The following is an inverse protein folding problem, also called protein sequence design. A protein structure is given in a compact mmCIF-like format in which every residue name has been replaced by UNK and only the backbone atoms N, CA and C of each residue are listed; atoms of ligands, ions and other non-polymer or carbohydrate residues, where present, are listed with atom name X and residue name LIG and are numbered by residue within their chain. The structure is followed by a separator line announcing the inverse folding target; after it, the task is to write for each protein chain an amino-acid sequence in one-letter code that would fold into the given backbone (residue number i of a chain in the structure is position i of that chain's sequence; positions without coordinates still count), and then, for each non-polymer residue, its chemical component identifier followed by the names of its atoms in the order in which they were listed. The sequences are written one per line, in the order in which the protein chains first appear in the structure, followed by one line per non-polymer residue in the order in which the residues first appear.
data_IF_365036411182
#
_entry.id   IF_365036411182
#
_cell.length_a   1.000
_cell.length_b   1.000
_cell.length_c   1.000
_cell.angle_alpha   90.00
_cell.angle_beta   90.00
_cell.angle_gamma   90.00
#
_symmetry.space_group_name_H-M   'P 1'
#
loop_
_entity.id
_entity.type
_entity.pdbx_description
1 polymer ?
#
# COMPACT_ATOMS: atom_id res chain seq x y z
N UNK A 1 54.61 -11.16 -24.37
CA UNK A 1 55.31 -11.98 -23.59
C UNK A 1 55.93 -11.23 -22.12
N UNK A 2 56.39 -10.04 -22.27
CA UNK A 2 56.42 -9.01 -20.96
C UNK A 2 55.08 -8.77 -20.28
N UNK A 3 54.48 -7.79 -21.58
CA UNK A 3 53.20 -7.67 -21.06
C UNK A 3 52.56 -8.40 -20.38
N UNK A 4 52.08 -9.98 -20.90
CA UNK A 4 51.70 -11.10 -20.52
C UNK A 4 52.04 -11.81 -18.88
N UNK A 5 53.22 -11.42 -18.38
CA UNK A 5 54.14 -11.67 -17.56
C UNK A 5 53.91 -10.59 -16.64
N UNK A 6 54.16 -9.42 -16.70
CA UNK A 6 53.35 -8.15 -16.13
C UNK A 6 51.77 -8.27 -15.47
N UNK A 7 51.00 -8.68 -16.24
CA UNK A 7 49.49 -8.76 -16.44
C UNK A 7 49.33 -10.16 -15.27
N UNK A 8 50.53 -11.14 -15.76
CA UNK A 8 49.80 -12.67 -14.49
C UNK A 8 50.60 -12.09 -13.11
N UNK A 9 51.51 -11.31 -13.33
CA UNK A 9 52.02 -11.01 -11.65
C UNK A 9 51.02 -9.67 -10.85
N UNK A 10 50.29 -9.12 -12.11
CA UNK A 10 49.54 -8.00 -11.46
C UNK A 10 48.17 -8.64 -10.77
N UNK A 11 47.91 -10.22 -11.51
CA UNK A 11 46.49 -10.81 -11.50
C UNK A 11 47.09 -11.21 -10.20
N UNK A 12 48.44 -12.27 -10.35
CA UNK A 12 48.04 -12.38 -8.57
C UNK A 12 48.62 -11.85 -7.41
N UNK A 13 49.35 -10.47 -7.37
CA UNK A 13 49.94 -9.96 -6.78
C UNK A 13 48.23 -9.33 -6.23
N UNK A 14 47.07 -8.82 -7.10
CA UNK A 14 46.27 -8.31 -6.94
C UNK A 14 44.97 -9.40 -6.39
N UNK A 15 44.93 -10.69 -6.42
CA UNK A 15 44.29 -11.89 -5.70
C UNK A 15 44.90 -12.05 -4.67
N UNK A 16 46.21 -11.95 -4.12
CA UNK A 16 47.06 -12.71 -2.63
C UNK A 16 46.70 -11.34 -2.40
N UNK A 17 46.81 -10.30 -2.59
CA UNK A 17 46.97 -8.48 -1.83
C UNK A 17 45.21 -8.19 -1.44
N UNK A 18 44.42 -8.82 -2.27
CA UNK A 18 42.97 -8.77 -1.66
C UNK A 18 42.68 -9.67 -0.66
N UNK A 19 43.42 -10.69 0.19
CA UNK A 19 43.27 -10.95 1.34
C UNK A 19 43.75 -9.80 2.29
N UNK A 20 42.99 -9.54 3.07
CA UNK A 20 43.18 -8.84 4.49
C UNK A 20 44.42 -9.13 5.07
N UNK A 21 44.85 -10.57 5.31
CA UNK A 21 46.18 -10.86 5.72
C UNK A 21 47.54 -10.33 4.88
N UNK A 22 47.36 -10.72 3.46
CA UNK A 22 48.57 -10.05 2.44
C UNK A 22 48.43 -8.72 2.29
N UNK A 23 47.71 -8.39 2.62
CA UNK A 23 47.81 -6.38 2.78
C UNK A 23 48.58 -6.19 4.12
N UNK A 24 47.88 -7.01 5.03
CA UNK A 24 48.41 -6.46 6.66
C UNK A 24 49.71 -6.77 6.69
N UNK A 25 50.51 -8.08 6.43
CA UNK A 25 51.54 -8.43 6.13
C UNK A 25 52.69 -7.94 5.59
N UNK A 26 52.19 -7.35 4.08
CA UNK A 26 53.00 -6.52 3.64
C UNK A 26 53.48 -4.84 4.02
N UNK A 27 52.65 -4.59 4.50
CA UNK A 27 52.47 -3.53 5.09
C UNK A 27 53.69 -3.33 6.70
N UNK A 28 53.07 -4.57 7.49
CA UNK A 28 53.60 -4.48 8.59
C UNK A 28 55.22 -5.24 8.32
N UNK A 29 55.31 -5.93 7.47
CA UNK A 29 57.04 -6.33 6.51
C UNK A 29 57.97 -5.45 6.19
N UNK A 30 56.99 -4.12 5.85
CA UNK A 30 57.68 -2.59 5.66
C UNK A 30 58.02 -1.73 6.71
N UNK A 31 56.94 -2.19 7.48
CA UNK A 31 57.22 -1.47 8.91
C UNK A 31 58.58 -2.16 9.95
N UNK A 32 58.48 -3.17 9.73
CA UNK A 32 59.64 -3.41 10.47
C UNK A 32 61.30 -3.67 9.83
N UNK A 33 60.44 -3.60 8.75
CA UNK A 33 62.27 -3.70 7.62
C UNK A 33 62.52 -2.11 6.99
N UNK A 34 61.96 -1.25 7.38
CA UNK A 34 62.02 -0.13 6.94
C UNK A 34 63.67 0.30 6.74
N UNK A 35 64.85 -0.02 7.30
CA UNK A 35 66.45 -0.06 6.99
C UNK A 35 66.73 -0.56 6.20
N UNK A 36 65.78 -1.96 5.51
CA UNK A 36 66.12 -2.08 3.81
C UNK A 36 65.66 -1.54 3.21
N UNK A 37 64.57 -0.89 3.30
CA UNK A 37 63.69 -0.17 2.32
C UNK A 37 64.92 1.38 2.18
N UNK A 38 64.78 1.52 3.33
CA UNK A 38 65.85 3.07 3.18
C UNK A 38 67.00 2.76 2.58
N UNK A 39 67.97 1.52 2.47
CA UNK A 39 68.98 1.20 1.86
C UNK A 39 69.40 0.92 0.61
N UNK A 40 67.89 0.32 -0.06
CA UNK A 40 67.61 -0.12 -0.95
C UNK A 40 67.13 1.19 -2.13
N UNK A 41 66.66 1.71 -1.40
CA UNK A 41 66.27 3.05 -2.08
C UNK A 41 66.91 4.34 -1.69
N UNK A 42 68.47 4.29 -1.32
CA UNK A 42 69.53 5.29 -1.16
C UNK A 42 69.80 5.03 -2.75
N UNK A 43 70.77 6.47 -2.97
CA UNK A 43 70.95 6.18 -4.61
C UNK A 43 72.24 5.51 -4.15
N UNK A 44 72.61 4.68 -3.05
CA UNK A 44 74.08 3.90 -2.88
C UNK A 44 74.51 2.82 -4.23
N UNK A 45 75.67 2.76 -4.53
CA UNK A 45 76.26 1.47 -5.57
C UNK A 45 75.26 0.24 -4.79
N UNK A 46 75.20 -0.77 -5.63
CA UNK A 46 74.51 -2.05 -5.52
C UNK A 46 75.43 -2.76 -4.32
N UNK A 47 76.96 -2.53 -4.47
CA UNK A 47 77.63 -3.55 -3.82
C UNK A 47 78.32 -2.71 -2.38
N UNK A 48 77.58 -1.61 -2.56
CA UNK A 48 77.81 -0.71 -0.80
C UNK A 48 76.53 -1.07 -0.04
N UNK A 49 75.64 -1.26 -1.00
CA UNK A 49 73.62 -1.81 -0.48
C UNK A 49 74.19 -3.06 0.26
N UNK A 50 74.80 -3.94 -0.46
CA UNK A 50 74.82 -5.69 0.02
C UNK A 50 75.40 -5.76 1.56
N UNK A 51 76.54 -4.92 1.66
CA UNK A 51 77.34 -4.14 2.84
C UNK A 51 76.51 -3.76 4.53
N UNK A 52 75.82 -3.10 3.60
CA UNK A 52 75.46 -2.01 4.52
C UNK A 52 73.88 -3.36 5.40
N UNK A 53 73.24 -3.70 4.25
CA UNK A 53 72.19 -4.98 4.34
C UNK A 53 72.48 -5.90 5.50
N UNK A 54 74.55 -6.03 5.13
CA UNK A 54 74.63 -7.05 5.92
C UNK A 54 75.05 -6.86 7.33
N UNK A 55 75.36 -5.30 7.61
CA UNK A 55 75.49 -4.91 8.46
C UNK A 55 74.08 -4.66 9.57
N UNK A 56 73.41 -4.56 8.89
CA UNK A 56 72.02 -4.25 9.71
C UNK A 56 71.44 -5.57 10.10
N UNK A 57 71.85 -6.72 9.91
CA UNK A 57 71.38 -8.07 10.08
C UNK A 57 72.46 -8.93 10.39
N UNK A 58 73.36 -8.84 11.10
CA UNK A 58 74.77 -9.48 11.21
C UNK A 58 74.27 -10.60 12.32
N UNK A 59 73.16 -10.22 13.29
CA UNK A 59 72.45 -10.96 14.08
C UNK A 59 71.49 -11.92 13.80
N UNK A 60 71.97 -13.23 13.87
CA UNK A 60 70.86 -14.00 13.13
C UNK A 60 69.71 -13.92 14.25
N UNK A 61 69.35 -13.44 15.24
CA UNK A 61 68.43 -13.75 16.36
C UNK A 61 67.54 -12.19 15.62
N UNK A 62 68.67 -11.61 15.40
CA UNK A 62 67.72 -10.22 15.35
C UNK A 62 66.98 -9.81 14.21
N UNK A 63 67.45 -10.88 12.64
CA UNK A 63 67.17 -11.04 11.64
C UNK A 63 66.20 -11.36 11.42
N UNK A 64 65.98 -12.63 12.16
CA UNK A 64 64.51 -13.92 12.25
C UNK A 64 63.83 -13.51 12.58
N UNK A 65 63.70 -12.55 13.99
CA UNK A 65 62.85 -11.48 14.20
C UNK A 65 62.11 -10.90 13.11
N UNK A 66 62.72 -9.47 12.90
CA UNK A 66 62.60 -8.41 12.15
C UNK A 66 62.17 -8.68 10.97
N UNK A 67 62.68 -10.12 9.64
CA UNK A 67 62.57 -10.53 8.93
C UNK A 67 61.04 -10.87 9.12
N UNK A 68 60.66 -11.91 9.69
CA UNK A 68 59.84 -13.14 9.76
C UNK A 68 58.96 -13.22 10.98
N UNK A 69 59.47 -12.89 12.75
CA UNK A 69 58.35 -13.14 13.97
C UNK A 69 57.67 -12.03 13.86
N UNK A 70 58.63 -10.85 13.80
CA UNK A 70 57.89 -9.19 13.95
C UNK A 70 56.57 -9.33 13.38
N UNK A 71 57.13 -9.13 11.81
CA UNK A 71 55.90 -8.74 11.03
C UNK A 71 54.78 -9.64 10.90
N UNK A 72 54.36 -11.09 11.48
CA UNK A 72 53.87 -12.19 11.35
C UNK A 72 53.36 -11.96 12.91
N UNK A 73 53.80 -11.76 13.84
CA UNK A 73 53.09 -11.46 14.98
C UNK A 73 52.20 -10.16 15.07
N UNK A 74 52.97 -9.04 14.47
CA UNK A 74 52.02 -7.59 14.20
C UNK A 74 51.05 -7.37 13.16
N UNK A 75 50.73 -8.45 12.24
CA UNK A 75 49.52 -8.75 11.27
C UNK A 75 48.76 -9.74 12.18
N UNK A 76 49.07 -10.52 12.38
CA UNK A 76 47.99 -11.74 13.19
C UNK A 76 47.60 -10.36 14.68
N UNK A 77 48.34 -10.20 15.36
CA UNK A 77 47.94 -9.04 16.14
C UNK A 77 46.89 -7.58 15.50
N UNK A 78 46.98 -7.38 14.72
CA UNK A 78 45.93 -6.40 13.92
C UNK A 78 45.25 -6.98 13.20
N UNK A 79 44.97 -8.33 12.70
CA UNK A 79 43.70 -8.99 12.26
C UNK A 79 43.36 -9.47 13.45
N UNK A 80 43.48 -10.01 14.64
CA UNK A 80 42.79 -10.71 15.81
C UNK A 80 42.31 -9.11 16.58
N UNK A 81 43.09 -8.46 16.62
CA UNK A 81 42.53 -7.27 17.42
C UNK A 81 41.54 -6.64 17.01
N UNK A 82 42.02 -5.92 15.65
CA UNK A 82 41.16 -4.85 14.52
C UNK A 82 39.16 -5.27 14.67
N UNK A 83 38.81 -6.77 14.38
CA UNK A 83 37.57 -7.25 14.54
C UNK A 83 36.65 -7.15 16.23
N UNK A 84 37.58 -6.39 17.06
CA UNK A 84 36.77 -6.02 18.26
C UNK A 84 36.45 -4.48 18.52
N UNK A 85 37.45 -3.67 18.20
CA UNK A 85 36.51 -2.30 18.38
C UNK A 85 35.86 -2.34 16.89
N UNK A 86 35.93 -2.97 16.23
CA UNK A 86 35.07 -2.35 14.55
C UNK A 86 33.66 -3.45 14.71
N UNK A 87 33.34 -4.62 15.67
CA UNK A 87 32.32 -4.87 15.82
C UNK A 87 31.44 -4.13 16.98
N UNK A 88 32.53 -3.48 18.12
CA UNK A 88 31.96 -2.49 18.79
C UNK A 88 31.15 -1.51 18.11
N UNK A 89 32.23 -0.55 17.43
CA UNK A 89 31.32 0.39 16.57
C UNK A 89 30.24 -0.31 15.72
N UNK A 90 30.43 -0.97 14.88
CA UNK A 90 29.10 -1.46 14.24
C UNK A 90 28.04 -1.68 15.22
N UNK A 91 27.91 -2.13 16.20
CA UNK A 91 27.36 -2.73 17.33
C UNK A 91 26.14 -1.54 17.98
N UNK A 92 27.13 -0.19 18.34
CA UNK A 92 26.92 0.63 18.53
C UNK A 92 26.02 1.56 17.69
N UNK A 93 26.60 1.81 16.55
CA UNK A 93 25.82 2.14 15.60
C UNK A 93 24.46 2.08 14.63
N UNK A 94 24.48 0.27 15.38
CA UNK A 94 23.46 -0.28 14.66
C UNK A 94 22.19 0.21 15.62
N UNK A 95 22.86 -0.11 16.87
CA UNK A 95 21.83 0.50 18.07
C UNK A 95 21.11 2.02 18.28
N UNK A 96 21.94 3.01 17.75
CA UNK A 96 21.62 4.37 17.40
C UNK A 96 20.87 4.40 15.86
N UNK A 97 20.78 3.66 15.17
CA UNK A 97 19.85 3.87 14.17
C UNK A 97 18.79 3.16 14.57
N UNK A 98 18.35 2.22 15.51
CA UNK A 98 17.46 1.40 15.88
C UNK A 98 16.86 2.39 16.76
N UNK A 99 17.12 3.04 17.98
CA UNK A 99 16.77 4.06 18.78
C UNK A 99 16.40 5.34 17.62
N UNK A 100 16.72 5.89 16.73
CA UNK A 100 16.33 6.87 15.76
C UNK A 100 14.99 6.45 15.52
N UNK A 101 14.99 5.42 15.01
CA UNK A 101 13.94 4.61 14.01
C UNK A 101 12.78 4.74 14.99
N UNK A 102 12.85 4.18 16.08
CA UNK A 102 12.03 3.89 17.47
C UNK A 102 11.43 5.15 18.09
N UNK A 103 12.44 5.84 17.77
CA UNK A 103 12.07 7.89 18.02
C UNK A 103 11.50 8.42 17.09
N UNK A 104 11.43 8.18 15.71
CA UNK A 104 10.85 8.59 14.78
C UNK A 104 9.57 8.09 14.61
N UNK A 105 9.43 6.57 14.68
CA UNK A 105 8.32 5.93 14.91
C UNK A 105 7.32 6.45 15.91
N UNK A 106 7.53 6.67 17.28
CA UNK A 106 6.79 7.22 18.23
C UNK A 106 6.13 8.79 17.88
N UNK A 107 6.88 9.62 17.45
CA UNK A 107 6.68 10.86 16.90
C UNK A 107 5.60 10.63 15.64
N UNK A 108 5.85 9.85 14.87
CA UNK A 108 4.42 9.83 13.58
C UNK A 108 3.70 8.77 14.15
N UNK A 109 3.48 8.56 15.44
CA UNK A 109 2.18 7.74 15.69
C UNK A 109 2.01 6.65 15.03
N UNK A 110 3.04 5.60 14.60
CA UNK A 110 3.45 4.77 13.52
C UNK A 110 3.49 3.29 14.37
N UNK A 111 2.62 2.71 15.18
CA UNK A 111 2.79 1.27 15.96
C UNK A 111 3.12 0.29 15.07
N UNK A 112 4.72 -0.12 14.64
CA UNK A 112 4.74 -0.98 14.11
C UNK A 112 4.77 -2.53 14.88
N UNK A 113 3.90 -3.72 14.44
CA UNK A 113 3.31 -4.47 14.79
C UNK A 113 4.57 -5.41 14.71
N UNK A 114 4.87 -6.11 15.56
CA UNK A 114 5.67 -7.25 15.58
C UNK A 114 5.37 -8.31 14.60
N UNK A 115 6.22 -9.30 14.45
CA UNK A 115 5.69 -10.47 13.33
C UNK A 115 4.73 -11.09 14.38
N UNK A 116 4.50 -11.56 15.61
CA UNK A 116 4.04 -12.27 16.23
C UNK A 116 2.37 -11.58 16.36
N UNK A 117 2.26 -9.88 16.65
CA UNK A 117 0.95 -9.22 16.98
C UNK A 117 0.77 -9.39 14.86
N UNK A 118 1.53 -9.01 13.83
CA UNK A 118 0.70 -9.32 12.85
C UNK A 118 0.04 -10.33 12.49
N UNK A 119 0.81 -11.46 12.65
CA UNK A 119 -0.05 -13.08 13.28
C UNK A 119 -0.86 -13.26 13.66
N UNK A 120 -1.06 -12.68 14.94
CA UNK A 120 -2.09 -12.54 15.56
C UNK A 120 -3.59 -11.92 14.80
N UNK A 121 -2.91 -10.91 14.54
CA UNK A 121 -4.52 -9.87 14.04
C UNK A 121 -4.99 -10.59 12.15
N UNK A 122 -3.72 -10.92 11.65
CA UNK A 122 -4.47 -11.86 10.33
C UNK A 122 -5.47 -13.06 10.79
N UNK A 123 -4.69 -13.61 11.76
CA UNK A 123 -5.66 -14.52 12.32
C UNK A 123 -7.25 -14.40 12.95
N UNK A 124 -7.25 -13.10 13.18
CA UNK A 124 -8.09 -12.13 13.63
C UNK A 124 -8.79 -12.09 12.58
N UNK A 125 -8.68 -11.43 11.48
CA UNK A 125 -9.20 -10.76 10.43
C UNK A 125 -9.99 -12.20 9.66
N UNK A 126 -9.24 -13.23 9.55
CA UNK A 126 -9.88 -14.32 8.96
C UNK A 126 -10.62 -14.94 10.03
N UNK A 127 -10.58 -15.32 11.53
CA UNK A 127 -11.67 -15.68 12.36
C UNK A 127 -12.89 -15.03 12.27
N UNK A 128 -13.11 -13.39 12.08
CA UNK A 128 -14.23 -12.38 11.75
C UNK A 128 -14.86 -12.52 10.36
N UNK A 129 -13.82 -13.27 8.99
CA UNK A 129 -14.22 -13.22 7.93
C UNK A 129 -15.49 -14.25 7.79
N UNK A 130 -14.63 -15.38 8.81
CA UNK A 130 -15.32 -17.28 8.48
C UNK A 130 -16.59 -16.56 9.38
N UNK A 131 -16.77 -16.11 10.37
CA UNK A 131 -18.43 -15.73 11.42
C UNK A 131 -18.95 -14.84 10.37
N UNK A 132 -18.20 -13.43 9.57
CA UNK A 132 -19.21 -13.04 8.80
C UNK A 132 -20.14 -13.74 7.39
N UNK A 133 -19.61 -14.68 6.89
CA UNK A 133 -19.88 -15.39 5.96
C UNK A 133 -20.91 -16.43 6.38
N UNK A 134 -20.30 -16.98 7.37
CA UNK A 134 -21.28 -18.10 8.56
C UNK A 134 -22.74 -17.15 8.73
N UNK A 135 -22.64 -15.75 9.06
CA UNK A 135 -23.99 -15.20 9.61
C UNK A 135 -24.41 -14.68 8.16
N UNK A 136 -24.28 -14.50 7.08
CA UNK A 136 -24.50 -13.92 5.51
C UNK A 136 -25.11 -15.25 5.21
N UNK A 137 -24.49 -16.62 4.95
CA UNK A 137 -24.88 -17.75 4.91
C UNK A 137 -26.84 -18.20 5.86
N UNK A 138 -26.30 -17.91 7.04
CA UNK A 138 -27.68 -18.23 7.81
C UNK A 138 -28.64 -16.88 7.13
N UNK A 139 -28.18 -16.03 7.05
CA UNK A 139 -29.52 -14.74 6.95
C UNK A 139 -29.93 -14.95 5.25
N UNK A 140 -29.18 -15.87 4.53
CA UNK A 140 -29.28 -15.95 2.98
C UNK A 140 -30.62 -17.25 3.32
N UNK A 141 -30.15 -18.61 4.17
CA UNK A 141 -31.01 -19.43 4.35
C UNK A 141 -32.48 -18.71 4.65
N UNK A 142 -32.18 -17.79 5.86
CA UNK A 142 -33.64 -17.48 6.32
C UNK A 142 -34.32 -17.04 5.69
N UNK A 143 -33.54 -15.36 4.83
CA UNK A 143 -34.40 -15.24 3.67
C UNK A 143 -35.13 -15.92 2.75
N UNK A 144 -34.16 -17.30 3.00
CA UNK A 144 -35.36 -18.19 1.37
C UNK A 144 -36.25 -19.12 2.00
N UNK A 145 -36.14 -19.60 3.71
CA UNK A 145 -37.48 -20.13 3.87
C UNK A 145 -38.38 -18.90 4.30
N UNK A 146 -38.17 -17.50 4.46
CA UNK A 146 -39.32 -16.83 4.66
C UNK A 146 -40.14 -16.50 3.42
N UNK A 147 -39.75 -16.38 2.22
CA UNK A 147 -39.71 -16.56 0.51
C UNK A 147 -40.88 -17.80 0.58
N UNK A 148 -40.13 -18.58 0.98
CA UNK A 148 -41.04 -19.77 0.96
C UNK A 148 -42.08 -19.90 1.58
N UNK A 149 -42.27 -19.53 3.21
CA UNK A 149 -43.41 -19.10 3.58
C UNK A 149 -44.61 -18.23 3.12
N UNK A 150 -44.04 -16.78 2.70
CA UNK A 150 -44.63 -16.15 1.93
C UNK A 150 -45.63 -16.63 0.70
N UNK A 151 -44.91 -17.58 0.04
CA UNK A 151 -45.51 -18.17 -1.43
C UNK A 151 -46.35 -19.06 -1.09
N UNK A 152 -46.21 -19.58 -0.01
CA UNK A 152 -47.06 -20.49 0.67
C UNK A 152 -48.77 -19.80 0.97
N UNK A 153 -48.28 -18.65 2.15
CA UNK A 153 -49.14 -18.14 1.77
C UNK A 153 -50.36 -17.46 1.31
N UNK A 154 -49.25 -17.01 -0.19
CA UNK A 154 -49.88 -16.40 -0.90
C UNK A 154 -51.17 -17.57 -1.80
N UNK A 155 -50.03 -19.07 -1.71
CA UNK A 155 -50.96 -19.97 -2.57
C UNK A 155 -52.65 -20.41 -1.83
N UNK A 156 -52.38 -20.33 -0.80
CA UNK A 156 -53.27 -20.60 0.48
C UNK A 156 -54.09 -19.02 0.34
N UNK A 157 -53.86 -17.81 0.43
CA UNK A 157 -54.52 -16.88 0.53
C UNK A 157 -55.67 -16.76 -1.56
N UNK A 158 -55.05 -17.52 -2.43
CA UNK A 158 -55.34 -17.52 -3.74
C UNK A 158 -56.37 -18.86 -4.19
N UNK A 159 -55.90 -19.88 -3.37
CA UNK A 159 -57.02 -20.73 -3.13
C UNK A 159 -58.53 -20.14 -1.91
N UNK A 160 -58.13 -19.56 -1.45
CA UNK A 160 -59.31 -19.24 -0.15
C UNK A 160 -60.23 -18.07 -1.02
N UNK A 161 -59.18 -17.71 -1.94
CA UNK A 161 -59.88 -16.45 -2.80
C UNK A 161 -60.53 -16.38 -3.82
N UNK A 162 -60.52 -18.40 -4.51
CA UNK A 162 -60.86 -19.05 -5.52
C UNK A 162 -62.31 -19.83 -4.92
N UNK A 163 -61.75 -20.04 -3.47
CA UNK A 163 -63.25 -20.75 -2.94
C UNK A 163 -64.56 -19.49 -2.47
N UNK A 164 -63.46 -18.64 -2.68
CA UNK A 164 -64.77 -17.21 -1.96
C UNK A 164 -64.95 -16.87 -3.12
N UNK A 165 -64.75 -16.85 -4.08
CA UNK A 165 -65.12 -16.34 -5.54
C UNK A 165 -66.03 -17.33 -6.37
N UNK A 166 -65.83 -18.45 -6.33
CA UNK A 166 -66.80 -19.92 -6.23
C UNK A 166 -67.98 -20.03 -5.15
N UNK A 167 -67.69 -19.60 -4.05
CA UNK A 167 -69.07 -19.41 -3.03
C UNK A 167 -69.90 -17.73 -3.54
N UNK A 168 -68.96 -16.97 -3.96
CA UNK A 168 -69.51 -16.15 -4.55
C UNK A 168 -70.40 -15.66 -5.87
N UNK A 169 -69.68 -17.06 -6.68
CA UNK A 169 -70.63 -17.15 -8.14
C UNK A 169 -71.97 -18.18 -7.62
N UNK A 170 -71.70 -18.82 -6.88
CA UNK A 170 -73.36 -19.41 -6.17
C UNK A 170 -73.77 -18.53 -5.69
N UNK A 171 -73.78 -17.24 -5.35
CA UNK A 171 -74.56 -16.14 -4.64
C UNK A 171 -74.48 -14.97 -4.98
N UNK A 172 -75.17 -14.67 -6.00
CA UNK A 172 -75.33 -13.00 -6.34
C UNK A 172 -74.68 -13.32 -8.00
N UNK A 173 -75.31 -12.68 -8.90
CA UNK A 173 -76.50 -11.65 -9.65
C UNK A 173 -75.91 -10.53 -8.83
N UNK A 174 -75.58 -9.20 -9.66
CA UNK A 174 -75.49 -7.88 -9.12
C UNK A 174 -73.69 -7.49 -9.41
N UNK A 175 -73.76 -6.52 -10.26
CA UNK A 175 -72.18 -5.97 -10.61
C UNK A 175 -72.18 -4.70 -9.91
N UNK A 176 -71.19 -3.38 -9.96
CA UNK A 176 -69.75 -3.52 -9.60
C UNK A 176 -69.46 -2.61 -9.42
N UNK A 177 -67.49 -2.19 -9.07
CA UNK A 177 -67.05 -0.69 -9.34
C UNK A 177 -66.38 -0.69 -8.11
N UNK A 178 -65.07 -1.18 -7.96
CA UNK A 178 -64.54 0.39 -8.13
C UNK A 178 -62.62 0.09 -8.17
N UNK A 179 -61.95 1.36 -8.36
CA UNK A 179 -60.81 1.66 -9.38
C UNK A 179 -59.33 0.68 -8.20
N UNK A 180 -58.12 1.05 -8.65
CA UNK A 180 -57.20 2.60 -8.60
C UNK A 180 -56.09 2.63 -9.66
N UNK A 181 -55.54 3.70 -9.29
CA UNK A 181 -54.59 4.19 -9.87
C UNK A 181 -53.44 3.86 -10.00
N UNK A 182 -52.14 4.09 -11.16
CA UNK A 182 -51.69 5.24 -11.32
C UNK A 182 -50.87 5.32 -12.67
N UNK A 183 -50.65 6.32 -13.00
CA UNK A 183 -49.55 6.76 -14.34
C UNK A 183 -48.75 7.91 -13.58
N UNK A 184 -47.31 7.20 -14.05
CA UNK A 184 -46.23 8.62 -13.96
C UNK A 184 -46.42 9.66 -15.25
N UNK A 185 -46.09 10.86 -14.39
CA UNK A 185 -46.22 12.20 -14.90
C UNK A 185 -45.08 12.04 -16.05
N UNK A 186 -45.06 12.95 -17.20
CA UNK A 186 -44.64 12.75 -18.53
C UNK A 186 -44.51 14.19 -18.58
N UNK A 187 -43.37 14.92 -18.90
CA UNK A 187 -42.88 16.56 -19.39
C UNK A 187 -42.07 16.23 -20.54
N UNK A 188 -42.81 17.35 -21.70
CA UNK A 188 -42.27 16.96 -22.98
C UNK A 188 -41.02 18.29 -22.78
N UNK A 189 -39.73 18.33 -23.51
CA UNK A 189 -38.87 19.39 -24.55
C UNK A 189 -38.77 18.52 -25.11
N UNK A 190 -39.31 19.33 -26.18
CA UNK A 190 -39.20 19.10 -27.64
C UNK A 190 -40.07 18.14 -28.28
N UNK A 191 -40.97 17.54 -27.94
CA UNK A 191 -42.20 16.57 -28.24
C UNK A 191 -41.59 15.40 -27.64
N UNK A 192 -40.25 14.89 -27.11
CA UNK A 192 -40.02 13.31 -26.84
C UNK A 192 -39.97 13.90 -24.95
N UNK A 193 -40.66 12.52 -24.66
CA UNK A 193 -40.83 12.09 -23.65
C UNK A 193 -39.45 11.57 -22.54
N UNK A 194 -39.24 12.61 -22.20
CA UNK A 194 -37.73 12.19 -21.01
C UNK A 194 -38.15 11.33 -20.14
N UNK A 195 -37.95 9.71 -20.34
CA UNK A 195 -38.16 8.73 -19.43
C UNK A 195 -36.76 8.33 -18.19
N UNK A 196 -37.12 8.71 -17.58
CA UNK A 196 -36.42 8.68 -16.20
C UNK A 196 -36.30 7.53 -15.33
N UNK A 197 -35.01 6.83 -15.54
CA UNK A 197 -34.89 5.65 -14.46
C UNK A 197 -35.31 6.11 -12.88
N UNK A 198 -35.34 5.34 -11.99
CA UNK A 198 -35.41 5.01 -10.72
C UNK A 198 -34.67 5.38 -9.97
N UNK A 199 -33.50 5.59 -10.18
CA UNK A 199 -32.23 6.40 -9.72
C UNK A 199 -32.12 7.47 -10.23
N UNK A 200 -32.16 8.25 -11.39
CA UNK A 200 -32.19 9.12 -11.87
C UNK A 200 -33.44 10.20 -11.29
N UNK A 201 -34.60 10.16 -11.11
CA UNK A 201 -34.90 10.58 -10.47
C UNK A 201 -35.10 10.74 -8.99
N UNK A 202 -34.43 9.86 -8.24
CA UNK A 202 -34.25 10.27 -7.08
C UNK A 202 -33.18 11.11 -6.98
N UNK A 203 -31.94 11.03 -7.46
CA UNK A 203 -30.86 12.16 -7.77
C UNK A 203 -31.63 13.46 -7.35
N UNK A 204 -32.25 13.81 -8.90
CA UNK A 204 -33.46 14.95 -9.32
C UNK A 204 -33.81 15.28 -7.91
N UNK A 205 -34.91 14.84 -7.43
CA UNK A 205 -35.91 14.63 -6.77
C UNK A 205 -34.65 15.39 -4.60
N UNK A 206 -33.35 14.77 -4.85
CA UNK A 206 -32.80 14.59 -3.62
C UNK A 206 -31.94 16.25 -3.75
N UNK A 207 -31.67 16.20 -4.86
CA UNK A 207 -30.79 17.42 -5.35
C UNK A 207 -31.54 18.89 -5.36
N UNK A 208 -33.44 18.83 -5.70
CA UNK A 208 -33.87 19.76 -6.06
C UNK A 208 -34.44 20.32 -4.41
N UNK A 209 -34.26 19.29 -3.35
CA UNK A 209 -34.64 19.42 -1.98
C UNK A 209 -33.60 20.15 -1.36
N UNK A 210 -32.43 19.88 -2.01
CA UNK A 210 -31.29 20.75 -1.07
C UNK A 210 -30.46 21.93 -1.27
N UNK A 211 -30.96 22.31 -2.93
CA UNK A 211 -30.64 23.62 -3.27
C UNK A 211 -29.48 23.87 -3.96
N UNK A 212 -28.77 24.78 -4.28
CA UNK A 212 -27.82 24.93 -5.16
C UNK A 212 -26.28 24.45 -4.26
N UNK A 213 -25.85 23.62 -5.01
CA UNK A 213 -24.76 23.53 -4.70
C UNK A 213 -24.47 21.91 -3.52
N UNK A 214 -25.36 20.68 -4.14
CA UNK A 214 -25.55 19.64 -3.07
C UNK A 214 -24.60 18.99 -3.83
N UNK A 215 -23.54 18.70 -1.99
CA UNK A 215 -22.54 18.00 -1.94
C UNK A 215 -22.56 16.19 -2.82
N UNK A 216 -22.39 15.79 -2.97
CA UNK A 216 -22.03 14.33 -3.85
C UNK A 216 -22.27 12.86 -2.35
N UNK A 217 -21.22 13.62 -1.27
CA UNK A 217 -21.32 12.95 -0.05
C UNK A 217 -22.05 12.79 0.80
N UNK A 218 -23.37 13.81 0.55
CA UNK A 218 -24.37 13.95 1.22
C UNK A 218 -25.78 13.36 0.64
N UNK A 219 -25.42 13.17 -0.38
CA UNK A 219 -26.79 12.45 -1.52
C UNK A 219 -25.98 10.76 -1.53
N UNK A 220 -24.95 10.60 -1.08
CA UNK A 220 -25.11 9.18 -1.16
C UNK A 220 -25.55 8.77 0.49
N UNK A 221 -24.91 8.97 1.76
CA UNK A 221 -25.76 9.28 2.67
C UNK A 221 -26.81 8.78 3.01
N UNK A 222 -27.82 10.11 1.93
CA UNK A 222 -28.99 10.12 2.00
C UNK A 222 -30.18 8.91 0.69
N UNK A 223 -29.25 8.47 0.28
CA UNK A 223 -29.85 7.66 -0.85
C UNK A 223 -29.39 6.23 -0.70
N UNK A 224 -28.32 6.20 -0.05
CA UNK A 224 -27.87 4.98 0.08
C UNK A 224 -27.07 4.17 -0.72
N UNK A 225 -26.35 4.83 -1.80
CA UNK A 225 -26.16 5.04 -3.24
C UNK A 225 -24.68 5.50 -3.05
N UNK A 226 -23.52 4.68 -3.23
CA UNK A 226 -22.42 5.38 -3.24
C UNK A 226 -21.85 6.16 -4.37
N UNK A 227 -20.82 7.30 -3.69
CA UNK A 227 -20.68 8.39 -4.57
C UNK A 227 -20.19 8.20 -5.81
N UNK A 228 -19.40 7.29 -6.09
CA UNK A 228 -19.16 6.55 -7.30
C UNK A 228 -20.35 6.43 -8.39
N UNK A 229 -21.19 5.63 -8.19
CA UNK A 229 -22.51 4.94 -8.88
C UNK A 229 -23.40 7.22 -8.93
N UNK A 230 -23.53 7.58 -7.99
CA UNK A 230 -24.30 8.63 -8.12
C UNK A 230 -23.33 9.86 -9.11
N UNK A 231 -22.11 9.76 -9.33
CA UNK A 231 -21.19 10.53 -9.39
C UNK A 231 -21.63 10.41 -11.26
N UNK A 232 -21.81 8.99 -11.28
CA UNK A 232 -22.24 8.47 -12.77
C UNK A 232 -23.23 8.48 -13.61
N UNK A 233 -24.34 8.70 -12.57
CA UNK A 233 -25.67 8.79 -12.91
C UNK A 233 -25.94 10.45 -13.30
N UNK A 234 -24.93 11.15 -12.11
CA UNK A 234 -25.28 12.35 -12.64
C UNK A 234 -24.46 12.92 -13.74
N UNK A 235 -23.65 12.09 -14.56
CA UNK A 235 -23.47 12.44 -15.49
C UNK A 235 -24.20 12.11 -16.81
N UNK A 236 -24.97 11.36 -16.88
CA UNK A 236 -26.28 10.85 -17.52
C UNK A 236 -27.40 11.79 -17.72
N UNK A 237 -27.43 12.10 -16.54
CA UNK A 237 -28.45 13.85 -15.93
C UNK A 237 -27.93 14.90 -16.71
N UNK A 238 -26.50 15.00 -16.75
CA UNK A 238 -25.79 16.27 -17.41
C UNK A 238 -26.10 15.88 -18.68
N UNK A 239 -25.81 14.99 -19.66
CA UNK A 239 -26.00 14.93 -20.93
C UNK A 239 -27.66 15.51 -21.29
N UNK A 240 -28.43 14.90 -19.71
CA UNK A 240 -29.77 15.06 -20.55
C UNK A 240 -30.39 16.98 -19.93
N UNK A 241 -29.40 17.35 -20.07
CA UNK A 241 -29.19 18.87 -19.30
C UNK A 241 -29.98 19.20 -18.36
N UNK A 242 -30.04 17.94 -17.01
CA UNK A 242 -30.92 18.37 -15.76
C UNK A 242 -30.23 18.53 -14.70
N UNK A 243 -29.33 18.62 -14.46
CA UNK A 243 -28.05 18.56 -13.71
C UNK A 243 -26.44 18.79 -14.35
N UNK A 244 -26.16 19.67 -13.76
CA UNK A 244 -24.50 19.95 -13.88
C UNK A 244 -23.97 20.22 -13.14
N UNK A 245 -22.60 19.12 -13.29
CA UNK A 245 -21.41 18.71 -12.25
C UNK A 245 -20.52 19.43 -12.26
N UNK A 246 -20.25 20.22 -10.91
CA UNK A 246 -19.18 20.93 -10.53
C UNK A 246 -18.32 20.19 -9.28
N UNK A 247 -17.27 21.60 -8.89
CA UNK A 247 -16.04 21.16 -7.76
C UNK A 247 -16.41 22.63 -7.04
N UNK A 248 -16.55 22.21 -5.82
CA UNK A 248 -16.64 23.16 -4.90
C UNK A 248 -15.03 23.43 -3.84
N UNK A 249 -14.30 24.51 -3.75
CA UNK A 249 -13.30 24.08 -3.42
C UNK A 249 -13.67 24.19 -1.81
N UNK A 250 -13.14 23.59 -1.30
CA UNK A 250 -13.19 23.36 0.42
C UNK A 250 -12.58 24.05 1.22
N UNK A 251 -12.22 24.98 1.70
CA UNK A 251 -11.50 26.68 2.49
C UNK A 251 -10.70 25.60 3.33
N UNK A 252 -11.23 24.77 4.10
CA UNK A 252 -10.36 24.14 4.90
C UNK A 252 -9.77 23.12 4.44
N UNK A 253 -9.96 22.36 3.66
CA UNK A 253 -8.74 21.44 3.32
C UNK A 253 -8.32 21.44 1.65
N UNK A 254 -8.82 22.30 1.50
CA UNK A 254 -7.68 22.84 0.10
C UNK A 254 -7.99 21.92 -1.21
N UNK A 255 -9.04 21.31 -1.09
CA UNK A 255 -9.34 19.92 -2.17
C UNK A 255 -11.09 20.11 -2.17
N UNK A 256 -10.73 19.91 -3.65
CA UNK A 256 -12.17 20.28 -5.09
C UNK A 256 -13.05 19.19 -4.45
N UNK A 257 -14.33 19.63 -3.46
CA UNK A 257 -15.44 18.27 -3.53
C UNK A 257 -16.11 18.48 -4.73
N UNK A 258 -16.73 17.64 -5.10
CA UNK A 258 -17.91 17.10 -6.49
C UNK A 258 -18.92 17.86 -5.80
N UNK A 259 -19.90 18.17 -6.36
CA UNK A 259 -20.90 18.99 -5.90
C UNK A 259 -21.80 19.04 -7.39
N UNK A 260 -23.21 18.94 -6.96
CA UNK A 260 -24.10 18.67 -7.99
C UNK A 260 -25.55 20.25 -7.72
N UNK A 261 -25.67 20.49 -9.03
CA UNK A 261 -26.50 21.85 -8.95
C UNK A 261 -27.82 21.27 -10.25
N UNK A 262 -29.37 21.42 -10.12
CA UNK A 262 -30.04 21.91 -10.91
C UNK A 262 -29.98 22.70 -11.71
N UNK A 263 -30.00 22.19 -12.88
CA UNK A 263 -30.32 23.42 -14.40
C UNK A 263 -31.56 23.99 -14.09
N UNK A 264 -31.96 24.91 -15.07
CA UNK A 264 -33.01 25.15 -15.23
C UNK A 264 -34.13 24.50 -15.93
N UNK A 265 -34.05 23.00 -16.68
CA UNK A 265 -34.38 22.35 -16.98
C UNK A 265 -34.92 21.24 -16.06
N UNK A 266 -33.78 20.89 -14.51
CA UNK A 266 -34.08 20.24 -13.65
C UNK A 266 -35.16 20.74 -12.57
N UNK A 267 -34.87 21.84 -12.39
CA UNK A 267 -35.17 22.48 -11.01
C UNK A 267 -37.19 22.81 -11.48
N UNK A 268 -37.32 23.02 -13.40
CA UNK A 268 -38.73 22.85 -14.04
C UNK A 268 -39.46 21.48 -13.43
N UNK A 269 -38.70 20.46 -13.71
CA UNK A 269 -38.97 18.85 -13.69
C UNK A 269 -39.65 18.91 -12.42
N UNK A 270 -38.15 19.04 -11.50
CA UNK A 270 -38.73 18.86 -10.28
C UNK A 270 -39.97 19.67 -9.21
N UNK A 271 -40.27 20.98 -9.93
CA UNK A 271 -40.88 22.00 -9.70
C UNK A 271 -42.49 20.83 -9.70
N UNK A 272 -42.92 20.82 -11.11
CA UNK A 272 -43.48 20.37 -11.93
C UNK A 272 -44.00 18.68 -11.58
N UNK A 273 -43.20 17.97 -10.41
CA UNK A 273 -43.43 17.07 -10.08
C UNK A 273 -44.17 16.91 -8.36
N UNK A 274 -44.20 18.05 -8.03
CA UNK A 274 -44.43 18.17 -6.55
C UNK A 274 -45.84 18.98 -6.50
N UNK A 275 -46.32 18.84 -7.51
CA UNK A 275 -48.06 19.56 -8.13
C UNK A 275 -48.98 18.03 -8.14
#
# INVERSE_FOLDING_TARGET
MFEDFIKGVREYISDRFMSPLGASLTVSWCAWNYKVLLIVFSGESAIRKIHLIHLVYQDFWYSAFHLAAGPVATAAFYILAFPYPSNWVYSYSLRRRKEALNLKREIDDQTVLTQEESRALRNRFTEMEVQHTTESVRLTSTIDSLKDQLKQVIEERDALAEDVAARRAASAVETPSSRPPSRPVVLKKNGEAIELDKYQWQIVNAVGRSGSNTYVRDLSVQLKIGDAAIWLVAGQLEELGLVSRGTVDDYDSGSGIRALSLTDLGLRLFIESLK
#
